data_IF_757032037245
#
_entry.id   IF_757032037245
#
_cell.length_a   1.000
_cell.length_b   1.000
_cell.length_c   1.000
_cell.angle_alpha   90.00
_cell.angle_beta   90.00
_cell.angle_gamma   90.00
#
_symmetry.space_group_name_H-M   'P 1'
#
loop_
_entity.id
_entity.type
_entity.pdbx_description
1 polymer ?
#
# COMPACT_ATOMS: atom_id res chain seq x y z
N UNK A 1 -34.78 11.37 37.24
CA UNK A 1 -34.92 10.61 35.77
C UNK A 1 -36.01 9.51 35.96
N UNK A 2 -36.56 10.21 34.29
CA UNK A 2 -37.96 10.21 33.17
C UNK A 2 -37.51 8.66 32.58
N UNK A 3 -38.48 8.59 32.08
CA UNK A 3 -39.00 7.12 31.00
C UNK A 3 -38.24 7.49 29.99
N UNK A 4 -38.19 9.18 29.77
CA UNK A 4 -37.65 9.52 28.04
C UNK A 4 -35.72 9.09 28.17
N UNK A 5 -35.36 9.73 29.42
CA UNK A 5 -34.24 9.64 29.87
C UNK A 5 -33.53 8.10 29.85
N UNK A 6 -34.35 7.45 29.91
CA UNK A 6 -33.47 5.74 30.79
C UNK A 6 -33.44 5.02 29.01
N UNK A 7 -34.89 5.85 28.01
CA UNK A 7 -34.70 4.89 26.56
C UNK A 7 -33.64 5.19 25.97
N UNK A 8 -33.46 6.71 26.13
CA UNK A 8 -32.31 7.44 25.47
C UNK A 8 -30.95 7.25 25.89
N UNK A 9 -30.72 6.41 26.69
CA UNK A 9 -29.34 5.96 27.18
C UNK A 9 -28.88 4.72 26.79
N UNK A 10 -30.46 3.78 27.03
CA UNK A 10 -30.64 2.61 26.28
C UNK A 10 -30.21 2.63 24.49
N UNK A 11 -30.68 3.03 23.87
CA UNK A 11 -30.25 3.53 22.63
C UNK A 11 -29.25 4.04 22.23
N UNK A 12 -28.35 5.27 22.83
CA UNK A 12 -27.13 5.22 23.03
C UNK A 12 -26.13 4.22 22.70
N UNK A 13 -26.65 3.44 24.05
CA UNK A 13 -25.78 2.05 24.51
C UNK A 13 -25.90 1.18 23.36
N UNK A 14 -27.35 0.78 22.69
CA UNK A 14 -27.21 -0.12 21.44
C UNK A 14 -26.22 0.11 20.72
N UNK A 15 -26.54 1.59 19.98
CA UNK A 15 -25.96 2.53 18.89
C UNK A 15 -24.35 2.70 18.89
N UNK A 16 -23.86 2.68 20.14
CA UNK A 16 -22.06 2.46 20.43
C UNK A 16 -21.90 0.96 20.35
N UNK A 17 -22.86 -0.17 20.86
CA UNK A 17 -22.22 -1.52 21.07
C UNK A 17 -22.44 -2.14 19.15
N UNK A 18 -23.03 -1.45 18.36
CA UNK A 18 -23.46 -2.08 17.23
C UNK A 18 -22.12 -1.26 16.26
N UNK A 19 -21.80 -0.29 16.22
CA UNK A 19 -20.57 0.62 15.74
C UNK A 19 -19.47 -0.15 15.95
N UNK A 20 -18.95 -0.46 17.44
CA UNK A 20 -18.05 -1.30 17.79
C UNK A 20 -18.35 -2.48 17.35
N UNK A 21 -19.18 -3.99 17.01
CA UNK A 21 -19.88 -4.92 16.33
C UNK A 21 -19.07 -4.82 15.13
N UNK A 22 -18.98 -3.68 14.30
CA UNK A 22 -19.05 -3.21 12.96
C UNK A 22 -17.54 -3.14 13.07
N UNK A 23 -16.91 -2.32 13.53
CA UNK A 23 -15.35 -1.93 13.75
C UNK A 23 -14.81 -3.44 13.63
N UNK A 24 -14.95 -4.59 14.28
CA UNK A 24 -14.66 -5.60 14.97
C UNK A 24 -15.08 -6.40 13.72
N UNK A 25 -15.69 -6.93 13.14
CA UNK A 25 -15.62 -7.37 11.79
C UNK A 25 -15.37 -6.99 10.56
N UNK A 26 -15.01 -5.31 10.56
CA UNK A 26 -14.09 -4.73 9.60
C UNK A 26 -12.78 -5.16 9.65
N UNK A 27 -12.15 -5.52 10.86
CA UNK A 27 -10.76 -5.76 11.39
C UNK A 27 -10.70 -7.44 11.09
N UNK A 28 -11.43 -8.12 11.47
CA UNK A 28 -11.47 -9.43 11.32
C UNK A 28 -11.33 -9.79 10.09
N UNK A 29 -12.44 -9.17 9.11
CA UNK A 29 -11.88 -8.64 7.43
C UNK A 29 -10.64 -8.83 6.98
N UNK A 30 -10.28 -7.73 7.43
CA UNK A 30 -9.21 -7.23 7.06
C UNK A 30 -7.77 -8.00 7.30
N UNK A 31 -7.91 -8.57 8.67
CA UNK A 31 -7.59 -9.69 9.08
C UNK A 31 -6.90 -10.65 8.23
N UNK A 32 -8.31 -11.35 8.02
CA UNK A 32 -8.29 -12.84 6.97
C UNK A 32 -8.02 -12.63 6.05
N UNK A 33 -8.05 -11.10 5.08
CA UNK A 33 -7.62 -11.11 3.54
C UNK A 33 -6.20 -10.84 3.84
N UNK A 34 -5.38 -10.01 4.86
CA UNK A 34 -3.90 -10.23 4.73
C UNK A 34 -3.35 -11.69 5.06
N UNK A 35 -3.72 -12.73 5.69
CA UNK A 35 -3.53 -14.14 6.00
C UNK A 35 -3.68 -14.48 4.59
N UNK A 36 -4.43 -14.70 4.24
CA UNK A 36 -4.69 -14.53 2.89
C UNK A 36 -3.95 -14.61 1.86
N UNK A 37 -3.50 -13.21 1.50
CA UNK A 37 -2.37 -12.70 0.32
C UNK A 37 -1.08 -13.33 1.34
N UNK A 38 -0.83 -13.56 2.31
CA UNK A 38 0.37 -14.11 2.74
C UNK A 38 0.31 -15.14 1.98
N UNK A 39 -0.38 -16.23 2.63
CA UNK A 39 -0.59 -17.71 2.29
C UNK A 39 -0.05 -17.84 0.69
N UNK A 40 -1.05 -17.02 -0.03
CA UNK A 40 -1.15 -16.93 -1.40
C UNK A 40 0.17 -16.63 -2.32
N UNK A 41 1.21 -16.22 -1.48
CA UNK A 41 2.09 -15.05 -2.41
C UNK A 41 3.36 -16.70 -1.63
N UNK A 42 3.36 -17.06 -0.44
CA UNK A 42 3.57 -18.64 -0.33
C UNK A 42 3.42 -20.11 -1.45
N UNK A 43 2.53 -19.98 -1.56
CA UNK A 43 1.48 -21.06 -2.63
C UNK A 43 2.16 -20.44 -4.00
N UNK A 44 2.39 -19.30 -4.44
CA UNK A 44 2.84 -19.43 -5.42
C UNK A 44 3.70 -17.93 -6.19
N UNK A 45 4.58 -18.19 -6.78
CA UNK A 45 5.69 -17.44 -6.96
C UNK A 45 5.29 -16.17 -7.88
N UNK A 46 4.10 -16.10 -8.71
CA UNK A 46 3.69 -15.19 -9.16
C UNK A 46 2.77 -14.24 -8.31
N UNK A 47 2.59 -14.72 -7.74
CA UNK A 47 1.69 -13.97 -6.43
C UNK A 47 2.32 -12.78 -5.44
N UNK A 48 1.82 -11.36 -5.50
CA UNK A 48 2.79 -10.38 -4.90
C UNK A 48 1.85 -9.66 -3.34
N UNK A 49 2.69 -9.72 -2.32
CA UNK A 49 1.97 -9.34 -1.44
C UNK A 49 1.43 -7.90 -1.70
N UNK A 50 0.12 -7.33 -0.79
CA UNK A 50 -0.38 -6.66 -1.13
C UNK A 50 0.44 -5.32 0.16
N UNK A 51 0.14 -4.14 -0.37
CA UNK A 51 1.32 -3.13 0.11
C UNK A 51 0.41 -2.39 1.28
N UNK A 52 0.51 -2.47 2.51
CA UNK A 52 0.02 -1.69 3.52
C UNK A 52 -0.74 -0.17 3.22
N UNK A 53 0.07 0.22 1.89
CA UNK A 53 -0.91 1.56 1.66
C UNK A 53 -1.93 1.31 0.84
N UNK A 54 -2.14 0.28 -0.17
CA UNK A 54 -3.15 -0.18 -0.37
C UNK A 54 -4.13 -0.70 0.05
N UNK A 55 -3.94 -1.41 1.12
CA UNK A 55 -4.99 -1.53 1.77
C UNK A 55 -5.73 -0.70 3.08
N UNK A 56 -4.84 0.35 3.21
CA UNK A 56 -5.02 1.47 3.74
C UNK A 56 -5.12 3.05 3.59
N UNK A 57 -4.79 3.19 2.32
CA UNK A 57 -5.11 4.37 1.38
C UNK A 57 -5.98 5.21 1.78
N UNK A 58 -6.80 4.77 2.36
CA UNK A 58 -8.20 5.84 2.85
C UNK A 58 -7.75 6.68 4.18
N UNK A 59 -7.25 5.42 4.80
CA UNK A 59 -6.55 6.41 6.48
C UNK A 59 -5.50 6.74 5.80
N UNK A 60 -4.20 6.31 5.09
CA UNK A 60 -3.86 6.92 4.93
C UNK A 60 -3.05 7.80 3.82
N UNK A 61 -4.15 8.81 3.33
CA UNK A 61 -3.64 9.00 1.90
C UNK A 61 -2.88 10.49 1.40
N UNK A 62 -2.38 10.93 2.27
CA UNK A 62 -1.49 11.84 2.32
C UNK A 62 -0.05 10.92 2.23
N UNK A 63 0.79 10.14 3.13
CA UNK A 63 1.57 9.50 2.75
C UNK A 63 1.31 8.31 2.07
N UNK A 64 0.60 7.96 1.32
CA UNK A 64 0.15 7.24 0.43
C UNK A 64 1.09 7.79 -0.72
N UNK A 65 0.57 9.57 -0.87
CA UNK A 65 0.70 10.38 -2.13
C UNK A 65 2.30 10.92 -2.01
N UNK A 66 3.06 10.97 -0.79
CA UNK A 66 4.33 11.31 -0.78
C UNK A 66 5.51 10.04 -0.87
N UNK A 67 4.86 8.79 -0.34
CA UNK A 67 5.56 7.36 -1.25
C UNK A 67 5.53 7.20 -2.68
N UNK A 68 4.04 7.44 -2.91
CA UNK A 68 4.39 7.51 -4.89
C UNK A 68 4.95 8.43 -5.36
N UNK A 69 4.89 9.64 -4.99
CA UNK A 69 6.16 10.52 -5.05
C UNK A 69 7.66 10.16 -5.31
N UNK A 70 7.98 9.87 -4.30
CA UNK A 70 9.15 9.25 -3.98
C UNK A 70 9.84 7.83 -5.12
N UNK A 71 8.73 7.43 -5.58
CA UNK A 71 8.73 6.00 -5.98
C UNK A 71 9.15 6.73 -7.15
N UNK A 72 8.20 7.44 -7.69
CA UNK A 72 8.71 7.96 -8.56
C UNK A 72 10.01 8.76 -8.96
N UNK A 73 10.29 9.50 -8.55
CA UNK A 73 11.93 10.27 -7.94
C UNK A 73 12.94 8.98 -8.33
N UNK A 74 12.56 7.82 -7.39
CA UNK A 74 13.86 6.53 -7.40
C UNK A 74 13.74 6.03 -8.78
N UNK A 75 12.71 6.03 -9.57
CA UNK A 75 12.24 5.02 -11.27
C UNK A 75 13.09 6.12 -11.87
N UNK A 76 12.90 7.83 -11.81
CA UNK A 76 13.99 8.59 -12.24
C UNK A 76 15.35 8.58 -12.04
N UNK A 77 15.90 8.69 -11.58
CA UNK A 77 17.14 7.96 -10.67
C UNK A 77 17.57 7.18 -11.30
N UNK A 78 16.65 5.98 -11.19
CA UNK A 78 17.38 4.74 -12.05
C UNK A 78 17.52 4.70 -13.11
N UNK A 79 16.70 5.34 -14.10
CA UNK A 79 16.69 5.29 -15.62
C UNK A 79 17.47 6.42 -15.61
N UNK A 80 17.60 7.43 -15.09
CA UNK A 80 18.88 8.37 -15.48
C UNK A 80 20.52 7.84 -15.48
N UNK A 81 20.55 6.57 -14.71
CA UNK A 81 21.45 5.92 -14.50
C UNK A 81 21.42 4.77 -15.68
N UNK A 82 20.74 4.04 -16.18
CA UNK A 82 20.73 3.36 -17.21
C UNK A 82 21.18 3.74 -18.51
N UNK A 83 20.49 5.05 -18.79
CA UNK A 83 20.38 5.97 -19.56
C UNK A 83 22.23 6.58 -19.90
N UNK A 84 22.75 6.86 -18.67
CA UNK A 84 24.65 7.04 -18.43
C UNK A 84 25.40 5.87 -18.74
N UNK A 85 24.82 4.17 -18.33
CA UNK A 85 25.33 3.30 -18.60
C UNK A 85 25.74 2.96 -20.02
N UNK A 86 24.18 3.28 -20.66
CA UNK A 86 24.02 2.60 -22.30
C UNK A 86 25.09 4.13 -22.92
N UNK A 87 25.00 5.22 -22.77
CA UNK A 87 25.73 5.89 -23.54
C UNK A 87 27.41 5.74 -23.43
N UNK A 88 28.09 5.84 -21.79
CA UNK A 88 29.13 4.86 -21.88
C UNK A 88 29.31 3.84 -22.74
N UNK A 89 28.62 2.94 -22.68
CA UNK A 89 28.88 1.64 -23.49
C UNK A 89 29.07 1.92 -25.21
N UNK A 90 27.79 2.49 -25.50
CA UNK A 90 27.95 2.96 -27.12
C UNK A 90 29.08 3.70 -27.16
N UNK A 91 29.90 4.66 -26.66
CA UNK A 91 31.18 5.75 -26.55
C UNK A 91 32.15 4.38 -26.70
N UNK A 92 31.80 3.60 -25.79
CA UNK A 92 33.70 2.70 -25.90
C UNK A 92 33.70 1.77 -27.60
N UNK A 93 32.45 1.40 -27.68
CA UNK A 93 32.07 0.79 -28.47
C UNK A 93 32.64 1.82 -29.91
N UNK A 94 32.46 3.03 -30.17
CA UNK A 94 32.27 3.84 -31.06
C UNK A 94 34.28 4.05 -30.94
N UNK A 95 34.75 4.13 -30.00
CA UNK A 95 36.63 5.13 -29.81
C UNK A 95 37.11 3.59 -29.95
N UNK A 96 36.63 2.59 -29.83
CA UNK A 96 37.28 1.19 -29.96
C UNK A 96 36.99 0.24 -31.47
N UNK A 97 36.39 1.27 -32.64
CA UNK A 97 36.24 1.13 -33.77
C UNK A 97 37.17 2.02 -35.07
N UNK A 98 37.83 3.76 -33.86
CA UNK A 98 38.97 4.56 -34.63
C UNK A 98 39.63 3.80 -34.85
N UNK A 99 40.47 2.49 -34.54
CA UNK A 99 41.79 2.26 -34.30
C UNK A 99 41.74 1.34 -35.49
N UNK A 100 41.08 1.18 -36.00
CA UNK A 100 41.18 0.36 -37.31
C UNK A 100 41.27 0.85 -39.10
#
# INVERSE_FOLDING_TARGET
MTINEVTKIRESFFRRREVKRKDTADMVYRLSTLITNGTACIMSKDNKPIEFLDMFGDLFSEEKKINEEKRIENQIEINKQHMKDFANRVNLQRKGGEDK
#
